data_IF_559966882850
#
_entry.id   IF_559966882850
#
_cell.length_a   1.000
_cell.length_b   1.000
_cell.length_c   1.000
_cell.angle_alpha   90.00
_cell.angle_beta   90.00
_cell.angle_gamma   90.00
#
_symmetry.space_group_name_H-M   'P 1'
#
loop_
_entity.id
_entity.type
_entity.pdbx_description
1 polymer ?
#
# COMPACT_ATOMS: atom_id res chain seq x y z
N UNK A 1 26.98 -16.37 12.61
CA UNK A 1 25.72 -16.39 11.62
C UNK A 1 26.12 -15.63 10.25
N UNK A 2 26.53 -15.73 9.41
CA UNK A 2 26.71 -15.34 8.42
C UNK A 2 25.20 -14.17 7.51
N UNK A 3 25.73 -13.21 6.86
CA UNK A 3 24.69 -12.56 6.47
C UNK A 3 23.48 -12.88 5.59
N UNK A 4 23.72 -13.86 5.10
CA UNK A 4 22.41 -14.49 4.32
C UNK A 4 21.57 -15.24 5.18
N UNK A 5 22.21 -16.03 6.67
CA UNK A 5 21.40 -16.40 7.43
C UNK A 5 20.63 -15.89 8.56
N UNK A 6 21.25 -14.34 8.39
CA UNK A 6 20.73 -13.80 9.21
C UNK A 6 19.17 -12.88 8.64
N UNK A 7 19.64 -12.41 7.34
CA UNK A 7 18.70 -12.01 6.22
C UNK A 7 17.54 -12.93 6.03
N UNK A 8 17.67 -14.39 6.05
CA UNK A 8 16.87 -15.01 5.36
C UNK A 8 16.26 -15.73 6.75
N UNK A 9 16.64 -15.58 7.92
CA UNK A 9 15.82 -15.51 9.49
C UNK A 9 15.10 -14.69 9.91
N UNK A 10 15.08 -13.58 9.39
CA UNK A 10 14.59 -11.86 9.94
C UNK A 10 13.45 -11.93 9.36
N UNK A 11 12.31 -10.83 9.68
CA UNK A 11 11.21 -10.37 9.36
C UNK A 11 11.56 -9.26 8.59
N UNK A 12 11.73 -8.92 7.07
CA UNK A 12 11.83 -8.10 6.15
C UNK A 12 10.64 -7.71 5.58
N UNK A 13 10.39 -6.31 5.81
CA UNK A 13 9.44 -5.50 5.52
C UNK A 13 9.79 -4.60 4.26
N UNK A 14 9.43 -4.76 3.31
CA UNK A 14 9.30 -3.41 2.18
C UNK A 14 8.65 -2.54 2.13
N UNK A 15 9.07 -1.19 2.64
CA UNK A 15 7.86 0.00 3.07
C UNK A 15 6.87 0.29 1.35
N UNK A 16 7.03 -0.06 0.44
CA UNK A 16 6.59 0.82 -0.92
C UNK A 16 6.63 -0.37 -2.00
N UNK A 17 5.45 -0.30 -2.91
CA UNK A 17 5.50 -0.38 -4.11
C UNK A 17 4.18 -0.25 -4.60
N UNK A 18 4.12 0.23 -6.06
CA UNK A 18 2.98 0.62 -6.74
C UNK A 18 2.41 -0.23 -7.70
N UNK A 19 3.07 -1.65 -7.41
CA UNK A 19 2.14 -3.03 -8.91
C UNK A 19 0.78 -3.15 -8.79
N UNK A 20 0.35 -2.59 -7.76
CA UNK A 20 -1.05 -2.43 -7.92
C UNK A 20 -1.61 -1.63 -9.08
N UNK A 21 -0.85 -0.57 -9.63
CA UNK A 21 -1.76 0.18 -11.02
C UNK A 21 -1.16 -1.15 -12.17
N UNK A 22 0.21 -1.47 -12.06
CA UNK A 22 0.33 -2.14 -13.47
C UNK A 22 -1.00 -3.68 -13.41
N UNK A 23 -0.88 -4.08 -12.34
CA UNK A 23 -1.70 -5.27 -12.44
C UNK A 23 -3.20 -4.86 -13.17
N UNK A 24 -3.74 -3.82 -12.10
CA UNK A 24 -5.16 -3.07 -12.55
C UNK A 24 -5.27 -3.16 -13.75
N UNK A 25 -4.06 -1.99 -14.90
CA UNK A 25 -3.61 -2.24 -15.56
C UNK A 25 -3.32 -3.20 -17.22
N UNK A 26 -3.81 -4.26 -16.57
CA UNK A 26 -3.40 -5.24 -16.90
C UNK A 26 -2.02 -5.90 -17.70
N UNK A 27 -1.07 -4.77 -17.65
CA UNK A 27 0.45 -5.01 -18.19
C UNK A 27 0.95 -6.06 -17.24
N UNK A 28 0.96 -6.92 -16.41
CA UNK A 28 1.27 -7.79 -15.61
C UNK A 28 0.23 -7.93 -14.47
N UNK A 29 1.12 -9.91 -14.05
CA UNK A 29 -0.15 -10.11 -13.10
C UNK A 29 1.09 -10.04 -11.63
N UNK A 30 0.74 -10.36 -10.53
CA UNK A 30 1.35 -10.27 -9.53
C UNK A 30 2.21 -11.37 -9.19
N UNK A 31 1.69 -13.28 -9.50
CA UNK A 31 2.32 -14.27 -9.36
C UNK A 31 3.32 -14.60 -10.59
N UNK A 32 3.46 -13.88 -11.51
CA UNK A 32 5.05 -14.62 -12.32
C UNK A 32 5.70 -13.33 -12.60
N UNK A 33 6.87 -14.02 -12.49
CA UNK A 33 7.94 -12.84 -12.82
C UNK A 33 7.91 -12.30 -14.45
N UNK A 34 7.94 -10.72 -14.11
CA UNK A 34 7.51 -10.26 -15.09
C UNK A 34 9.21 -9.59 -15.61
N UNK A 35 9.34 -9.15 -16.90
CA UNK A 35 10.15 -8.05 -17.10
C UNK A 35 9.85 -6.59 -16.88
N UNK A 36 8.54 -6.03 -16.75
CA UNK A 36 8.14 -5.30 -16.62
C UNK A 36 7.72 -5.20 -15.15
N UNK A 37 8.54 -4.07 -14.35
CA UNK A 37 8.37 -3.57 -13.16
C UNK A 37 9.30 -4.40 -12.36
N UNK A 38 9.40 -4.01 -10.74
CA UNK A 38 10.24 -4.72 -10.02
C UNK A 38 9.97 -5.71 -9.27
N UNK A 39 8.73 -5.64 -9.01
CA UNK A 39 7.90 -6.57 -7.67
C UNK A 39 6.77 -7.65 -8.31
N UNK A 40 7.48 -8.52 -7.88
CA UNK A 40 5.99 -9.90 -8.31
C UNK A 40 6.57 -10.68 -6.76
N UNK A 41 5.41 -11.42 -6.74
CA UNK A 41 5.62 -12.80 -5.77
C UNK A 41 7.10 -13.45 -5.91
N UNK A 42 7.72 -13.86 -7.01
CA UNK A 42 8.31 -15.12 -6.96
C UNK A 42 9.90 -13.85 -7.01
N UNK A 43 9.53 -12.43 -7.00
CA UNK A 43 10.99 -11.64 -6.55
C UNK A 43 11.04 -11.50 -5.48
N UNK A 44 10.12 -11.29 -4.87
CA UNK A 44 9.44 -11.50 -3.22
C UNK A 44 10.50 -12.16 -2.16
N UNK A 45 10.07 -13.61 -2.57
CA UNK A 45 10.22 -14.67 -2.10
C UNK A 45 11.37 -15.20 -1.87
N UNK A 46 12.02 -14.75 -3.37
CA UNK A 46 13.66 -14.89 -4.14
C UNK A 46 14.28 -13.79 -2.81
N UNK A 47 13.68 -12.85 -2.79
CA UNK A 47 14.80 -11.21 -1.56
C UNK A 47 14.49 -11.70 -0.61
N UNK A 48 13.59 -12.76 -0.02
CA UNK A 48 13.64 -12.92 1.20
C UNK A 48 12.53 -11.83 2.16
N UNK A 49 11.77 -11.25 1.06
CA UNK A 49 11.00 -10.42 1.79
C UNK A 49 9.61 -10.71 2.51
N UNK A 50 9.29 -10.70 3.90
CA UNK A 50 8.33 -11.29 4.62
C UNK A 50 6.78 -10.62 4.39
N UNK A 51 6.78 -9.30 4.43
CA UNK A 51 5.86 -8.52 4.13
C UNK A 51 6.24 -6.97 3.05
N UNK A 52 5.30 -6.87 2.03
CA UNK A 52 5.32 -6.00 1.31
C UNK A 52 4.49 -5.23 1.70
N UNK A 53 4.25 -3.87 1.85
CA UNK A 53 3.28 -2.08 1.72
C UNK A 53 2.69 -2.27 -0.06
N UNK A 54 1.51 -2.40 -0.53
CA UNK A 54 1.35 -2.42 -1.72
C UNK A 54 0.51 -1.03 -1.81
N UNK A 55 0.73 0.29 -2.07
CA UNK A 55 0.35 1.29 -2.49
C UNK A 55 -0.78 1.45 -3.33
N UNK A 56 -1.70 2.03 -3.03
CA UNK A 56 -3.16 2.24 -3.56
C UNK A 56 -2.85 4.19 -3.81
N UNK A 57 -1.95 3.80 -4.97
CA UNK A 57 -1.64 5.43 -5.27
C UNK A 57 -2.46 6.02 -6.10
N UNK A 58 -3.00 7.28 -6.47
CA UNK A 58 -4.07 8.14 -7.25
C UNK A 58 -3.20 8.92 -7.86
N UNK A 59 -3.13 9.29 -9.08
CA UNK A 59 -2.37 10.34 -10.00
C UNK A 59 -2.91 11.00 -9.95
N UNK A 60 -3.14 12.35 -9.04
CA UNK A 60 -4.16 13.34 -8.42
C UNK A 60 -4.59 14.07 -9.70
N UNK A 61 -3.24 14.85 -10.12
CA UNK A 61 -3.06 15.46 -11.61
C UNK A 61 -4.17 15.13 -12.85
N UNK A 62 -4.54 13.77 -12.66
CA UNK A 62 -5.38 13.32 -13.90
C UNK A 62 -6.46 12.61 -12.94
N UNK A 63 -6.76 12.46 -12.19
CA UNK A 63 -7.66 11.93 -11.03
C UNK A 63 -8.24 12.48 -10.00
N UNK A 64 -8.01 13.71 -9.88
CA UNK A 64 -8.57 14.73 -8.45
C UNK A 64 -10.30 14.13 -8.34
N UNK A 65 -10.93 14.28 -9.05
CA UNK A 65 -12.30 13.79 -8.86
C UNK A 65 -12.46 12.39 -9.01
N UNK A 66 -12.74 11.58 -8.15
CA UNK A 66 -12.53 10.02 -8.17
C UNK A 66 -11.54 9.25 -7.34
N UNK A 67 -10.55 9.96 -6.94
CA UNK A 67 -9.85 9.29 -5.89
C UNK A 67 -10.10 7.98 -4.84
N UNK A 68 -11.32 8.29 -4.67
CA UNK A 68 -11.87 7.22 -3.81
C UNK A 68 -12.38 6.18 -4.42
N UNK A 69 -13.01 6.53 -5.77
CA UNK A 69 -12.79 5.23 -6.70
C UNK A 69 -11.59 4.27 -7.05
N UNK A 70 -10.60 5.35 -7.67
CA UNK A 70 -9.79 5.03 -8.04
C UNK A 70 -8.43 3.91 -6.86
N UNK A 71 -8.51 4.07 -5.59
CA UNK A 71 -8.27 3.79 -4.67
C UNK A 71 -8.85 2.56 -4.60
N UNK A 72 -10.21 2.13 -4.45
CA UNK A 72 -10.85 0.72 -4.37
C UNK A 72 -10.84 -0.25 -5.39
N UNK A 73 -10.46 0.65 -6.89
CA UNK A 73 -10.17 -0.28 -7.46
C UNK A 73 -8.98 -0.84 -7.62
N UNK A 74 -7.45 -0.23 -6.61
CA UNK A 74 -6.56 -1.05 -6.38
C UNK A 74 -6.61 -1.89 -4.92
N UNK A 75 -7.55 -1.34 -4.57
CA UNK A 75 -7.92 -2.61 -2.84
C UNK A 75 -8.39 -3.92 -3.74
N UNK A 76 -9.13 -3.70 -4.86
CA UNK A 76 -9.93 -4.76 -5.38
C UNK A 76 -8.93 -6.02 -6.38
N UNK A 77 -8.16 -4.75 -6.99
CA UNK A 77 -6.92 -5.83 -7.57
C UNK A 77 -5.71 -6.68 -6.53
N UNK A 78 -6.02 -6.01 -5.32
CA UNK A 78 -5.49 -6.94 -4.25
C UNK A 78 -6.02 -8.06 -4.07
N UNK A 79 -7.07 -7.80 -3.59
CA UNK A 79 -8.01 -8.96 -3.08
C UNK A 79 -8.57 -10.14 -4.40
N UNK A 80 -8.08 -9.98 -5.16
CA UNK A 80 -8.29 -10.76 -6.50
C UNK A 80 -6.77 -11.82 -6.91
N UNK A 81 -5.84 -10.74 -6.15
CA UNK A 81 -4.28 -11.42 -6.20
C UNK A 81 -4.39 -12.33 -5.05
N UNK A 82 -5.28 -12.33 -3.66
CA UNK A 82 -5.50 -12.84 -2.73
C UNK A 82 -6.00 -14.16 -3.03
N UNK A 83 -6.87 -14.06 -4.14
CA UNK A 83 -8.03 -15.41 -4.79
C UNK A 83 -7.13 -16.01 -5.11
N UNK A 84 -6.37 -15.52 -6.57
CA UNK A 84 -5.29 -16.28 -7.46
C UNK A 84 -4.16 -16.61 -6.83
N UNK A 85 -3.75 -16.45 -5.78
CA UNK A 85 -2.36 -16.50 -5.02
C UNK A 85 -2.48 -16.99 -3.82
N UNK A 86 -3.10 -17.74 -3.03
CA UNK A 86 -3.55 -18.28 -1.84
C UNK A 86 -2.50 -18.66 -1.02
N UNK A 87 -1.46 -19.88 -1.59
CA UNK A 87 -0.30 -20.40 -1.21
C UNK A 87 0.96 -19.27 -1.26
N UNK A 88 1.03 -18.09 -2.00
CA UNK A 88 1.92 -17.58 -2.07
C UNK A 88 1.70 -15.35 -1.15
N UNK A 89 0.57 -15.62 -1.24
CA UNK A 89 0.34 -14.07 -0.53
C UNK A 89 -0.46 -14.19 0.27
N UNK A 90 -0.53 -13.22 1.44
CA UNK A 90 -2.23 -13.18 2.41
C UNK A 90 -2.09 -11.60 3.30
N UNK A 91 -3.18 -11.03 3.13
CA UNK A 91 -3.88 -10.08 3.97
C UNK A 91 -2.78 -10.14 5.07
N UNK A 92 -2.41 -8.90 5.62
CA UNK A 92 -1.48 -8.38 7.19
C UNK A 92 -2.38 -6.95 7.30
N UNK A 93 -3.24 -7.19 8.87
CA UNK A 93 -3.73 -6.48 9.14
C UNK A 93 -2.88 -5.83 10.86
N UNK A 94 -2.39 -7.40 11.00
CA UNK A 94 -1.73 -7.02 12.04
C UNK A 94 -0.55 -7.43 12.06
N UNK A 95 0.60 -7.36 13.23
CA UNK A 95 1.46 -7.62 12.99
C UNK A 95 2.24 -9.15 13.29
N UNK A 96 0.47 -9.29 13.64
CA UNK A 96 0.80 -11.24 14.13
C UNK A 96 0.42 -12.16 12.83
N UNK A 97 -0.16 -11.21 11.72
CA UNK A 97 -0.20 -11.91 10.27
C UNK A 97 1.10 -11.89 9.85
N UNK A 98 1.82 -10.84 9.67
CA UNK A 98 3.33 -10.92 9.16
C UNK A 98 4.02 -11.97 10.04
N UNK A 99 4.22 -11.92 11.05
CA UNK A 99 4.67 -13.83 11.54
C UNK A 99 4.01 -14.48 11.41
N UNK A 100 2.42 -14.71 11.13
CA UNK A 100 2.62 -15.74 10.27
C UNK A 100 2.35 -16.21 8.75
N UNK A 101 2.48 -14.89 7.87
CA UNK A 101 3.34 -15.18 7.09
C UNK A 101 4.66 -16.00 6.84
N UNK A 102 4.96 -15.24 7.11
CA UNK A 102 6.91 -15.83 7.63
C UNK A 102 6.84 -17.26 8.10
N UNK A 103 5.93 -17.84 9.13
CA UNK A 103 6.20 -19.33 9.01
C UNK A 103 5.69 -19.93 8.17
N UNK A 104 4.26 -19.48 7.43
CA UNK A 104 4.30 -20.15 5.90
C UNK A 104 4.68 -20.06 4.75
N UNK A 105 5.49 -19.20 4.89
CA UNK A 105 6.16 -19.15 3.56
C UNK A 105 5.71 -18.42 2.41
N UNK A 106 4.99 -17.38 2.82
CA UNK A 106 4.06 -16.58 2.27
C UNK A 106 4.47 -14.98 2.39
N UNK A 107 4.07 -14.39 1.29
CA UNK A 107 4.19 -12.73 1.53
C UNK A 107 2.90 -12.09 1.77
N UNK A 108 3.31 -11.88 2.97
CA UNK A 108 2.60 -10.94 3.70
C UNK A 108 2.26 -9.43 3.22
N UNK A 109 0.77 -8.93 2.47
CA UNK A 109 0.48 -7.74 1.75
C UNK A 109 0.09 -6.86 2.72
N UNK A 110 0.19 -5.95 2.93
CA UNK A 110 -0.07 -4.21 3.85
C UNK A 110 -0.61 -3.07 2.60
N UNK A 111 -1.70 -3.07 2.96
CA UNK A 111 -2.62 -2.13 2.13
C UNK A 111 -1.75 -0.78 2.62
N UNK A 112 -2.32 0.33 1.66
CA UNK A 112 -1.45 1.56 1.47
C UNK A 112 -2.20 2.31 0.89
N UNK A 113 -2.93 3.71 1.60
CA UNK A 113 -2.82 4.81 0.69
C UNK A 113 -1.22 5.52 0.77
N UNK A 114 -1.34 6.41 -0.70
CA UNK A 114 -0.15 7.13 -1.16
C UNK A 114 -0.88 8.41 -1.21
N UNK A 115 -0.95 9.26 -0.30
CA UNK A 115 -1.68 10.45 -0.34
C UNK A 115 -3.31 10.06 0.48
N UNK A 116 -3.38 10.93 1.13
CA UNK A 116 -5.23 10.51 2.02
C UNK A 116 -6.11 11.51 0.57
N UNK A 117 -5.78 11.66 -0.44
CA UNK A 117 -7.30 12.28 -1.48
C UNK A 117 -8.31 11.36 -0.93
N UNK A 118 -7.89 10.23 -1.52
CA UNK A 118 -9.27 9.02 -0.72
C UNK A 118 -10.04 9.21 -0.13
N UNK A 119 -9.54 10.14 0.95
CA UNK A 119 -10.82 10.27 2.03
C UNK A 119 -11.85 11.38 2.03
N UNK A 120 -11.30 12.16 0.91
CA UNK A 120 -11.58 13.38 0.67
C UNK A 120 -11.65 13.85 2.26
N UNK A 121 -12.76 14.45 2.41
CA UNK A 121 -13.10 15.54 3.89
C UNK A 121 -13.90 14.81 4.49
N UNK A 122 -13.82 13.70 5.25
CA UNK A 122 -14.83 12.38 5.73
C UNK A 122 -13.79 11.16 6.32
N UNK A 123 -14.32 11.26 7.80
CA UNK A 123 -13.85 10.63 8.51
C UNK A 123 -14.61 8.97 8.56
N UNK A 124 -15.37 8.79 7.65
CA UNK A 124 -16.37 7.84 7.24
C UNK A 124 -15.89 7.14 6.28
N UNK A 125 -15.31 8.01 5.43
CA UNK A 125 -14.00 7.13 4.47
C UNK A 125 -12.74 6.38 4.67
N UNK A 126 -12.13 7.02 5.95
CA UNK A 126 -11.14 6.48 6.40
C UNK A 126 -11.32 5.50 7.39
N UNK A 127 -12.71 5.73 7.99
CA UNK A 127 -12.84 4.22 8.84
C UNK A 127 -13.55 3.23 7.89
N UNK A 128 -13.95 3.57 6.27
CA UNK A 128 -13.90 2.62 5.79
C UNK A 128 -13.02 1.62 5.10
N UNK A 129 -11.69 2.53 4.59
CA UNK A 129 -10.52 2.21 4.19
C UNK A 129 -9.65 0.69 5.22
N UNK A 130 -10.05 1.27 6.79
CA UNK A 130 -9.50 1.15 7.60
C UNK A 130 -10.30 -0.53 7.42
N UNK A 131 -11.67 -0.65 7.33
CA UNK A 131 -11.81 -1.37 7.40
C UNK A 131 -12.03 -2.55 6.14
N UNK A 132 -11.75 -2.30 4.87
CA UNK A 132 -11.30 -2.96 3.75
C UNK A 132 -9.84 -3.28 4.30
N UNK A 133 -8.61 -3.03 5.25
CA UNK A 133 -7.66 -3.87 5.47
C UNK A 133 -6.43 -3.09 5.03
N UNK A 134 -6.76 -1.27 4.82
CA UNK A 134 -5.96 -0.35 5.05
C UNK A 134 -5.32 -0.35 5.94
N UNK A 135 -3.65 0.03 6.42
CA UNK A 135 -2.63 0.11 7.48
C UNK A 135 -1.77 1.25 7.59
N UNK A 136 -1.67 1.37 6.26
CA UNK A 136 -0.81 2.92 6.64
C UNK A 136 -1.69 4.09 5.58
N UNK A 137 -1.31 5.18 5.55
CA UNK A 137 -1.75 5.95 4.89
C UNK A 137 -1.02 7.43 5.14
N UNK A 138 0.31 7.55 3.76
CA UNK A 138 0.40 8.88 3.33
C UNK A 138 -0.81 9.79 3.42
N UNK A 139 -0.33 11.38 4.48
CA UNK A 139 -0.92 12.11 4.47
C UNK A 139 -1.05 13.33 3.17
N UNK A 140 -0.38 13.25 2.54
CA UNK A 140 -0.23 13.71 1.31
C UNK A 140 1.23 13.41 0.15
N UNK A 141 1.05 13.47 -0.90
CA UNK A 141 2.02 13.11 -1.86
C UNK A 141 2.52 15.01 -2.11
N UNK A 142 2.25 14.98 -3.31
CA UNK A 142 2.89 15.90 -4.04
C UNK A 142 2.46 17.47 -3.88
N UNK A 143 1.17 17.05 -3.88
CA UNK A 143 -0.01 18.55 -4.06
C UNK A 143 -0.95 18.27 -2.97
N UNK A 144 -1.43 19.98 -1.79
CA UNK A 144 -2.08 20.12 -1.22
C UNK A 144 -3.94 19.05 -1.35
N UNK A 145 -3.94 18.56 -0.28
CA UNK A 145 -5.14 17.86 0.07
C UNK A 145 -6.04 18.09 1.03
N UNK A 146 -7.21 17.59 1.43
CA UNK A 146 -8.13 18.35 2.56
C UNK A 146 -7.39 17.71 4.07
N UNK A 147 -6.32 16.97 3.79
CA UNK A 147 -5.62 16.77 5.43
C UNK A 147 -4.51 17.99 5.40
N UNK A 148 -3.75 17.78 4.57
CA UNK A 148 -1.98 18.48 4.62
C UNK A 148 -2.10 19.37 3.46
N UNK A 149 -0.48 19.87 3.53
CA UNK A 149 0.22 20.64 2.27
C UNK A 149 0.80 19.47 1.83
N UNK A 150 1.42 19.34 0.60
CA UNK A 150 2.03 18.51 -0.05
C UNK A 150 3.40 19.33 -0.42
N UNK A 151 4.48 18.46 -1.02
CA UNK A 151 5.98 18.96 -0.87
C UNK A 151 5.94 19.80 -1.81
N UNK A 152 4.83 20.07 -2.71
CA UNK A 152 5.18 21.51 -3.58
C UNK A 152 4.99 22.59 -3.08
N UNK A 153 4.18 23.00 -1.94
CA UNK A 153 3.27 24.53 -1.05
C UNK A 153 4.66 24.81 -0.64
N UNK A 154 5.99 24.11 -0.82
CA UNK A 154 7.38 24.94 -0.64
C UNK A 154 7.03 25.87 0.72
N UNK A 155 7.76 27.48 0.80
CA UNK A 155 7.49 28.26 1.88
C UNK A 155 6.39 28.54 2.09
N UNK A 156 5.45 28.30 1.60
CA UNK A 156 3.51 28.50 1.60
C UNK A 156 2.96 27.51 2.93
N UNK A 157 3.47 26.47 2.91
CA UNK A 157 3.23 25.09 3.53
C UNK A 157 2.79 25.80 5.13
N UNK A 158 1.66 25.45 5.17
CA UNK A 158 0.84 25.45 6.77
C UNK A 158 1.01 24.49 7.42
N UNK A 159 1.10 23.09 6.87
CA UNK A 159 0.96 21.51 7.76
C UNK A 159 -0.22 21.43 7.40
N UNK A 160 -0.47 21.06 8.67
CA UNK A 160 -1.98 19.97 8.94
C UNK A 160 -3.15 21.15 8.64
N UNK A 161 -4.40 20.41 8.14
CA UNK A 161 -5.32 21.15 8.01
C UNK A 161 -6.30 21.11 9.37
N UNK A 162 -7.68 21.53 10.14
CA UNK A 162 -7.84 21.44 11.10
C UNK A 162 -8.72 20.23 10.72
N UNK A 163 -9.19 19.95 9.56
CA UNK A 163 -9.56 17.94 8.61
C UNK A 163 -8.52 17.22 9.16
N UNK A 164 -7.03 17.44 8.89
CA UNK A 164 -5.75 16.65 9.22
C UNK A 164 -5.72 16.45 10.50
N UNK A 165 -6.09 17.39 11.23
CA UNK A 165 -5.95 17.59 12.88
C UNK A 165 -6.68 15.94 13.44
N UNK A 166 -8.09 16.07 12.95
CA UNK A 166 -9.13 14.72 13.11
C UNK A 166 -8.83 13.34 12.82
N UNK A 167 -7.87 13.53 11.34
CA UNK A 167 -7.19 12.34 10.61
C UNK A 167 -6.50 11.67 11.63
N UNK A 168 -5.77 12.83 12.24
CA UNK A 168 -4.68 11.94 13.15
C UNK A 168 -4.91 11.53 14.18
N UNK A 169 -5.87 12.02 15.09
CA UNK A 169 -7.02 11.68 16.53
C UNK A 169 -7.43 10.51 15.82
N UNK A 170 -7.92 10.26 14.77
CA UNK A 170 -8.90 8.71 14.55
C UNK A 170 -7.94 7.93 14.79
#
# INVERSE_FOLDING_TARGET
>A
MNSATLHTGSIVIDGHCDTLGDVLDGARTLGERSNHGQVDLPRLKEGGVTAQIFACFVPVDQYRRGATRHALQRIDTFYQALEAYPKDLMLATTAADIRKAKRAGKVAGILGLEGAEPIDDSIELLRSFHRLGVRNIGLTWNFRNDVADGVFEGESARGLTPFGVKVIEE
#
